data_IF_142498990764
#
_entry.id   IF_142498990764
#
_cell.length_a   1.000
_cell.length_b   1.000
_cell.length_c   1.000
_cell.angle_alpha   90.00
_cell.angle_beta   90.00
_cell.angle_gamma   90.00
#
_symmetry.space_group_name_H-M   'P 1'
#
loop_
_entity.id
_entity.type
_entity.pdbx_description
1 polymer ?
#
# COMPACT_ATOMS: atom_id res chain seq x y z
N UNK A 1 50.55 20.63 33.45
CA UNK A 1 50.04 20.89 32.12
C UNK A 1 49.55 20.13 31.65
N UNK A 2 47.84 20.76 31.62
CA UNK A 2 47.32 21.27 30.57
C UNK A 2 46.76 20.82 29.35
N UNK A 3 46.29 20.65 28.56
CA UNK A 3 45.64 20.54 27.50
C UNK A 3 44.44 20.08 27.28
N UNK A 4 43.11 20.93 27.62
CA UNK A 4 42.22 21.63 26.90
C UNK A 4 41.66 20.65 25.41
N UNK A 5 40.94 20.85 25.11
CA UNK A 5 39.93 21.76 25.25
C UNK A 5 38.49 20.85 23.77
N UNK A 6 37.34 20.76 24.48
CA UNK A 6 36.01 21.02 23.17
C UNK A 6 35.82 19.84 22.44
N UNK A 7 34.91 19.24 22.16
CA UNK A 7 33.21 19.70 22.14
C UNK A 7 32.41 18.49 21.36
N UNK A 8 31.13 19.17 21.08
CA UNK A 8 29.97 18.19 20.17
C UNK A 8 29.36 17.07 20.40
N UNK A 9 28.56 16.66 21.66
CA UNK A 9 27.61 16.29 21.02
C UNK A 9 26.92 16.12 19.37
N UNK A 10 26.78 14.82 19.24
CA UNK A 10 25.68 14.70 18.51
C UNK A 10 25.23 12.72 18.78
N UNK A 11 24.24 12.65 20.13
CA UNK A 11 23.01 12.37 19.48
C UNK A 11 22.42 11.00 18.70
N UNK A 12 22.42 10.25 19.73
CA UNK A 12 21.58 9.07 19.35
C UNK A 12 20.82 9.35 19.53
N UNK A 13 19.60 9.04 18.51
CA UNK A 13 18.17 8.82 18.88
C UNK A 13 17.65 9.24 16.86
N UNK A 14 17.86 8.39 15.74
CA UNK A 14 16.92 8.61 15.18
C UNK A 14 16.32 6.93 14.74
N UNK A 15 15.80 6.57 15.96
CA UNK A 15 14.95 5.62 15.76
C UNK A 15 13.16 6.44 15.30
N UNK A 16 13.31 6.74 14.14
CA UNK A 16 12.02 7.09 13.71
C UNK A 16 11.23 6.08 13.81
N UNK A 17 10.53 5.27 14.51
CA UNK A 17 9.67 4.97 15.14
C UNK A 17 8.76 5.96 15.45
N UNK A 18 7.83 6.97 14.40
CA UNK A 18 7.01 7.29 14.55
C UNK A 18 5.80 6.95 13.29
N UNK A 19 4.94 5.62 14.38
CA UNK A 19 3.94 5.86 14.07
C UNK A 19 2.56 6.55 14.71
N UNK A 20 1.91 7.59 13.37
CA UNK A 20 1.11 7.64 13.78
C UNK A 20 -0.12 8.39 12.83
N UNK A 21 -1.32 8.44 12.67
CA UNK A 21 -2.14 8.96 12.27
C UNK A 21 -2.93 8.31 10.79
N UNK A 22 -3.45 7.41 11.19
CA UNK A 22 -4.61 7.14 10.04
C UNK A 22 -5.53 7.69 10.26
N UNK A 23 -6.09 8.51 8.86
CA UNK A 23 -6.87 8.85 8.35
C UNK A 23 -7.57 7.51 7.71
N UNK A 24 -7.80 6.50 8.41
CA UNK A 24 -8.97 6.01 7.87
C UNK A 24 -10.14 6.71 8.24
N UNK A 25 -10.30 7.21 6.45
CA UNK A 25 -11.40 7.93 6.01
C UNK A 25 -12.37 6.54 6.01
N UNK A 26 -13.33 6.15 6.63
CA UNK A 26 -14.30 5.10 6.60
C UNK A 26 -14.92 5.73 5.52
N UNK A 27 -15.04 5.31 4.48
CA UNK A 27 -15.45 5.60 3.02
C UNK A 27 -15.81 4.19 2.16
N UNK A 28 -16.94 3.99 2.51
CA UNK A 28 -17.37 2.61 1.35
C UNK A 28 -16.33 1.31 1.34
N UNK A 29 -17.01 0.33 1.92
CA UNK A 29 -16.38 -1.25 1.86
C UNK A 29 -15.81 -1.12 0.40
N UNK A 30 -14.89 -0.50 0.26
CA UNK A 30 -14.01 -0.68 -0.94
C UNK A 30 -12.49 -1.57 -0.97
N UNK A 31 -12.19 -2.56 -1.36
CA UNK A 31 -11.14 -3.11 -1.63
C UNK A 31 -9.63 -2.44 -1.64
N UNK A 32 -8.73 -1.79 -1.24
CA UNK A 32 -7.73 -1.75 -1.16
C UNK A 32 -6.43 -2.71 -1.94
N UNK A 33 -5.85 -2.64 -3.18
CA UNK A 33 -5.38 -3.73 -3.77
C UNK A 33 -4.07 -3.51 -3.05
N UNK A 34 -3.10 -2.42 -2.69
CA UNK A 34 -2.08 -1.95 -1.77
C UNK A 34 -1.98 -2.44 -0.52
N UNK A 35 -3.37 -2.88 0.52
CA UNK A 35 -3.21 -2.82 2.00
C UNK A 35 -4.37 -4.28 1.71
N UNK A 36 -5.16 -4.42 0.68
CA UNK A 36 -6.08 -5.44 0.87
C UNK A 36 -5.34 -7.15 1.68
N UNK A 37 -6.32 -8.21 2.24
CA UNK A 37 -6.06 -9.04 2.03
C UNK A 37 -5.85 -9.93 1.05
N UNK A 38 -5.44 -11.16 1.19
CA UNK A 38 -5.98 -12.16 -0.01
C UNK A 38 -7.56 -12.44 -0.35
N UNK A 39 -7.93 -12.49 0.97
CA UNK A 39 -9.13 -13.27 1.16
C UNK A 39 -10.40 -11.58 0.37
N UNK A 40 -10.27 -10.62 0.76
CA UNK A 40 -10.61 -9.18 0.82
C UNK A 40 -10.26 -9.04 -1.23
N UNK A 41 -9.30 -9.20 -1.61
CA UNK A 41 -9.76 -9.71 -3.21
C UNK A 41 -9.98 -10.65 -3.63
N UNK A 42 -10.06 -11.67 -2.93
CA UNK A 42 -11.17 -12.90 -3.18
C UNK A 42 -12.71 -12.30 -3.42
N UNK A 43 -13.11 -11.56 -2.64
CA UNK A 43 -14.37 -11.25 -2.34
C UNK A 43 -14.76 -10.53 -3.10
N UNK A 44 -14.16 -9.92 -4.24
CA UNK A 44 -14.32 -9.11 -5.45
C UNK A 44 -14.51 -10.15 -6.67
N UNK A 45 -16.25 -9.75 -7.42
CA UNK A 45 -16.32 -10.91 -8.22
C UNK A 45 -15.49 -10.48 -9.78
N UNK A 46 -14.75 -11.58 -9.62
CA UNK A 46 -14.01 -11.71 -11.25
C UNK A 46 -11.90 -11.77 -10.55
N UNK A 47 -12.04 -11.54 -9.46
CA UNK A 47 -10.54 -11.59 -8.55
C UNK A 47 -10.62 -13.07 -7.84
N UNK A 48 -10.00 -14.04 -8.38
CA UNK A 48 -9.83 -14.89 -7.88
C UNK A 48 -8.00 -15.74 -7.52
N UNK A 49 -7.85 -16.52 -6.68
CA UNK A 49 -6.42 -16.61 -5.79
C UNK A 49 -5.51 -16.24 -6.80
N UNK A 50 -5.25 -16.53 -8.51
CA UNK A 50 -4.33 -16.49 -8.75
C UNK A 50 -4.26 -15.42 -9.18
N UNK A 51 -5.10 -14.25 -9.47
CA UNK A 51 -5.01 -12.50 -9.07
C UNK A 51 -4.85 -11.85 -8.02
N UNK A 52 -5.41 -12.55 -7.00
CA UNK A 52 -4.99 -12.00 -5.43
C UNK A 52 -3.60 -12.03 -5.65
N UNK A 53 -2.97 -13.33 -5.56
CA UNK A 53 -1.36 -13.12 -5.30
C UNK A 53 -0.39 -12.38 -6.73
N UNK A 54 -1.07 -12.37 -7.74
CA UNK A 54 -0.13 -11.36 -8.68
C UNK A 54 -0.87 -9.77 -8.32
N UNK A 55 -1.90 -9.63 -7.49
CA UNK A 55 -1.65 -8.06 -7.00
C UNK A 55 -1.08 -7.85 -5.46
N UNK A 56 -1.21 -9.43 -5.03
CA UNK A 56 0.15 -9.35 -3.93
C UNK A 56 1.30 -9.10 -3.96
N UNK A 57 1.94 -10.09 -5.12
CA UNK A 57 3.31 -9.91 -5.43
C UNK A 57 3.96 -8.43 -6.29
N UNK A 58 2.71 -7.98 -6.36
CA UNK A 58 2.82 -6.55 -7.50
C UNK A 58 2.71 -5.01 -7.06
N UNK A 59 2.86 -5.58 -5.41
CA UNK A 59 2.85 -4.03 -4.45
C UNK A 59 4.12 -3.39 -4.90
N UNK A 60 3.81 -2.22 -4.66
CA UNK A 60 2.89 -1.25 -4.46
C UNK A 60 2.66 -0.20 -5.85
N UNK A 61 1.07 -0.29 -6.02
CA UNK A 61 0.26 -0.10 -7.14
C UNK A 61 0.25 1.38 -7.36
N UNK A 62 0.51 1.93 -8.08
CA UNK A 62 -0.02 3.16 -8.83
C UNK A 62 -1.23 3.90 -8.63
N UNK A 63 -2.31 3.18 -9.19
CA UNK A 63 -3.65 3.65 -9.39
C UNK A 63 -4.29 1.98 -9.32
N UNK A 64 -5.52 2.32 -8.98
CA UNK A 64 -6.56 0.58 -9.97
C UNK A 64 -5.96 0.32 -11.26
N UNK A 65 -6.01 1.18 -12.18
CA UNK A 65 -5.37 0.95 -13.63
C UNK A 65 -4.48 -0.13 -13.77
N UNK A 66 -3.63 0.18 -13.07
CA UNK A 66 -2.31 -1.25 -13.12
C UNK A 66 -3.03 -2.10 -12.81
N UNK A 67 -3.72 -3.06 -12.50
CA UNK A 67 -4.45 -4.17 -12.38
C UNK A 67 -4.21 -4.29 -13.64
N UNK A 68 -5.01 -3.76 -14.41
CA UNK A 68 -5.36 -3.75 -16.01
C UNK A 68 -3.96 -3.84 -17.13
N UNK A 69 -2.72 -2.92 -16.66
CA UNK A 69 -1.81 -2.86 -17.21
C UNK A 69 -0.43 -3.53 -17.31
N UNK A 70 -1.06 -4.24 -15.68
CA UNK A 70 0.17 -5.09 -15.44
C UNK A 70 -0.54 -6.55 -15.82
N UNK A 71 -1.45 -6.87 -16.42
CA UNK A 71 -2.68 -7.80 -16.79
C UNK A 71 -2.44 -9.21 -15.57
N UNK A 72 -2.50 -8.53 -14.55
CA UNK A 72 -3.45 -8.85 -13.38
C UNK A 72 -4.73 -8.97 -13.82
N UNK A 73 -5.20 -7.78 -14.18
CA UNK A 73 -7.17 -8.71 -14.78
C UNK A 73 -7.12 -7.97 -16.28
N UNK A 74 -7.98 -8.73 -16.60
CA UNK A 74 -8.70 -8.84 -17.92
C UNK A 74 -9.72 -7.69 -17.90
N UNK A 75 -9.99 -6.84 -19.18
CA UNK A 75 -10.68 -5.56 -19.34
C UNK A 75 -11.91 -5.77 -18.68
N UNK A 76 -12.32 -7.13 -18.88
CA UNK A 76 -14.31 -6.84 -18.64
C UNK A 76 -14.22 -6.77 -17.19
N UNK A 77 -13.02 -7.53 -16.27
CA UNK A 77 -13.34 -8.11 -14.98
C UNK A 77 -12.66 -6.53 -14.77
N UNK A 78 -12.18 -5.71 -14.85
CA UNK A 78 -11.58 -4.66 -14.45
C UNK A 78 -12.69 -3.63 -14.37
N UNK A 79 -13.31 -3.63 -15.53
CA UNK A 79 -14.68 -2.84 -15.37
C UNK A 79 -15.68 -2.85 -14.56
N UNK A 80 -15.90 -4.72 -14.33
CA UNK A 80 -16.82 -5.00 -13.11
C UNK A 80 -16.36 -4.50 -11.71
N UNK A 81 -15.15 -4.27 -11.37
CA UNK A 81 -14.21 -4.18 -10.08
C UNK A 81 -13.75 -2.70 -9.82
N UNK A 82 -13.59 -1.97 -11.00
CA UNK A 82 -13.04 -0.80 -11.04
C UNK A 82 -13.49 0.26 -9.80
N UNK A 83 -15.09 0.06 -9.58
CA UNK A 83 -15.86 0.65 -8.86
C UNK A 83 -15.95 0.11 -7.09
N UNK A 84 -15.29 -0.92 -6.95
CA UNK A 84 -15.24 -1.90 -6.02
C UNK A 84 -13.91 -1.68 -5.27
N UNK A 85 -13.07 -1.57 -6.23
CA UNK A 85 -11.66 -1.32 -5.88
C UNK A 85 -10.61 -0.33 -6.01
N UNK A 86 -9.87 0.20 -4.48
CA UNK A 86 -9.61 1.14 -5.03
C UNK A 86 -7.27 0.76 -4.45
N UNK A 87 -6.79 2.10 -4.87
CA UNK A 87 -5.46 1.77 -4.78
C UNK A 87 -5.13 3.23 -4.28
N UNK A 88 -4.69 3.13 -3.01
CA UNK A 88 -4.32 4.59 -2.08
C UNK A 88 -2.77 4.52 -2.34
N UNK A 89 -2.12 5.07 -2.56
CA UNK A 89 -0.53 5.51 -2.67
C UNK A 89 -0.66 6.25 -1.39
N UNK A 90 -0.07 5.00 -0.74
CA UNK A 90 1.01 5.46 1.10
C UNK A 90 1.62 6.50 0.67
N UNK A 91 1.47 7.63 0.57
CA UNK A 91 2.17 8.91 0.52
C UNK A 91 3.63 8.63 1.17
N UNK A 92 4.32 8.96 0.19
CA UNK A 92 5.84 8.67 0.93
C UNK A 92 6.56 10.39 1.66
#
# INVERSE_FOLDING_TARGET
MAGTKSGAKAAATDAKATAAGAKATAKAKLVDINTATEAELKAVPGIGDAYAAKVMAGRPFANKAQLKSRKILPVPVYEQVKDLIIAKQAKK
#
